data_IF_438710228815
#
_entry.id   IF_438710228815
#
_cell.length_a   1.000
_cell.length_b   1.000
_cell.length_c   1.000
_cell.angle_alpha   90.00
_cell.angle_beta   90.00
_cell.angle_gamma   90.00
#
_symmetry.space_group_name_H-M   'P 1'
#
loop_
_entity.id
_entity.type
_entity.pdbx_description
1 polymer ?
#
# COMPACT_ATOMS: atom_id res chain seq x y z
N UNK A 1 31.76 11.06 30.36
CA UNK A 1 30.36 12.70 30.83
C UNK A 1 29.70 12.07 29.98
N UNK A 2 28.69 11.24 30.44
CA UNK A 2 27.70 10.37 29.22
C UNK A 2 26.65 11.62 28.78
N UNK A 3 26.36 11.21 27.57
CA UNK A 3 25.63 12.53 26.85
C UNK A 3 24.49 11.54 26.40
N UNK A 4 23.90 10.64 26.98
CA UNK A 4 22.32 9.64 26.31
C UNK A 4 21.53 11.06 26.36
N UNK A 5 21.05 12.01 25.56
CA UNK A 5 20.02 12.88 25.07
C UNK A 5 19.33 11.92 23.64
N UNK A 6 18.46 10.70 24.42
CA UNK A 6 17.49 10.16 23.08
C UNK A 6 16.22 11.08 22.98
N UNK A 7 15.90 11.46 22.13
CA UNK A 7 14.92 12.57 21.45
C UNK A 7 13.73 11.16 21.49
N UNK A 8 12.54 11.74 22.86
CA UNK A 8 11.68 10.99 22.92
C UNK A 8 10.85 12.22 21.69
N UNK A 9 9.86 11.48 20.78
CA UNK A 9 8.93 12.52 20.06
C UNK A 9 8.34 13.36 21.05
N UNK A 10 7.80 14.20 20.40
CA UNK A 10 7.04 15.43 21.04
C UNK A 10 5.46 14.78 21.15
N UNK A 11 5.18 13.98 20.81
CA UNK A 11 3.32 13.08 20.46
C UNK A 11 3.39 12.65 22.04
N UNK A 12 4.32 12.44 22.94
CA UNK A 12 3.75 11.66 24.45
C UNK A 12 3.27 13.08 25.34
N UNK A 13 3.76 14.18 24.85
CA UNK A 13 3.36 15.57 25.88
C UNK A 13 1.51 15.93 25.21
N UNK A 14 1.50 15.97 23.80
CA UNK A 14 0.21 16.26 23.42
C UNK A 14 -1.23 15.29 23.77
N UNK A 15 -0.26 13.83 23.96
CA UNK A 15 -1.47 13.31 24.57
C UNK A 15 -2.25 13.28 25.52
N UNK A 16 -1.36 13.76 26.80
CA UNK A 16 -2.39 14.26 27.93
C UNK A 16 -3.11 15.08 27.64
N UNK A 17 -3.45 15.84 26.80
CA UNK A 17 -3.65 17.39 26.52
C UNK A 17 -5.37 17.02 25.87
N UNK A 18 -5.13 16.46 25.16
CA UNK A 18 -6.07 15.88 23.86
C UNK A 18 -7.02 15.04 24.85
N UNK A 19 -6.51 13.73 25.88
CA UNK A 19 -7.26 13.09 26.36
C UNK A 19 -7.86 13.80 27.64
N UNK A 20 -7.62 15.10 27.85
CA UNK A 20 -8.28 16.01 28.95
C UNK A 20 -9.52 16.70 28.26
N UNK A 21 -9.26 16.61 26.92
CA UNK A 21 -10.57 17.69 26.19
C UNK A 21 -11.44 16.51 25.83
N UNK A 22 -10.83 15.64 25.64
CA UNK A 22 -11.90 14.35 25.14
C UNK A 22 -13.07 14.24 26.69
N UNK A 23 -12.33 14.00 27.80
CA UNK A 23 -12.56 13.78 29.41
C UNK A 23 -13.39 14.92 29.69
N UNK A 24 -13.15 16.41 29.09
CA UNK A 24 -14.30 17.78 29.76
C UNK A 24 -15.40 17.46 28.95
N UNK A 25 -15.52 16.89 27.81
CA UNK A 25 -16.72 16.79 26.49
C UNK A 25 -18.10 15.96 27.39
N UNK A 26 -16.89 14.82 28.10
CA UNK A 26 -17.94 13.54 28.52
C UNK A 26 -18.90 13.92 29.77
N UNK A 27 -17.86 14.87 30.22
CA UNK A 27 -18.80 15.41 32.19
C UNK A 27 -19.77 16.71 31.99
N UNK A 28 -20.36 16.99 30.79
CA UNK A 28 -20.84 18.09 30.84
C UNK A 28 -22.58 17.51 30.64
N UNK A 29 -22.79 16.55 30.56
CA UNK A 29 -24.31 16.33 30.53
C UNK A 29 -24.82 15.40 31.67
N UNK A 30 -24.96 15.16 32.75
CA UNK A 30 -25.77 15.00 33.29
C UNK A 30 -26.77 15.65 34.48
N UNK A 31 -27.86 16.22 34.43
CA UNK A 31 -28.36 16.54 34.76
C UNK A 31 -30.18 15.22 35.21
N UNK A 32 -30.52 15.22 36.21
CA UNK A 32 -31.51 14.26 35.88
C UNK A 32 -32.99 14.16 35.98
N UNK A 33 -33.44 13.57 35.19
CA UNK A 33 -35.13 13.94 34.77
C UNK A 33 -34.94 12.26 35.20
N UNK A 34 -36.10 12.09 36.46
CA UNK A 34 -36.89 11.10 37.08
C UNK A 34 -38.36 11.45 36.14
N UNK A 35 -39.03 10.22 35.41
CA UNK A 35 -39.81 9.43 35.80
C UNK A 35 -39.97 8.05 34.90
N UNK A 36 -40.62 6.86 35.36
CA UNK A 36 -41.69 6.00 35.27
C UNK A 36 -41.15 4.85 34.32
N UNK A 37 -40.42 3.70 35.06
CA UNK A 37 -40.85 2.38 34.87
C UNK A 37 -41.74 1.77 34.45
N UNK A 38 -42.06 1.06 33.22
CA UNK A 38 -42.66 0.18 33.15
C UNK A 38 -42.09 -1.27 32.81
N UNK A 39 -41.84 -2.57 33.61
CA UNK A 39 -41.54 -3.46 33.06
C UNK A 39 -42.16 -4.25 32.34
N UNK A 40 -41.82 -4.45 31.12
CA UNK A 40 -42.11 -5.46 30.35
C UNK A 40 -41.22 -6.85 30.36
N UNK A 41 -41.48 -7.95 31.24
CA UNK A 41 -40.58 -8.99 30.39
C UNK A 41 -41.27 -9.58 29.69
N UNK A 42 -40.41 -10.24 28.26
CA UNK A 42 -40.35 -10.65 27.41
C UNK A 42 -39.07 -11.45 26.92
N UNK A 43 -39.63 -13.10 26.85
CA UNK A 43 -39.08 -14.05 26.60
C UNK A 43 -38.21 -14.27 25.59
N UNK A 44 -37.42 -15.20 26.10
CA UNK A 44 -35.75 -15.09 24.75
C UNK A 44 -36.62 -15.79 23.28
N UNK A 45 -35.90 -15.85 22.30
CA UNK A 45 -35.65 -16.31 21.13
C UNK A 45 -34.69 -16.05 20.69
N UNK A 46 -33.62 -16.93 20.59
CA UNK A 46 -32.25 -16.68 19.98
C UNK A 46 -32.45 -16.53 18.64
N UNK A 47 -32.30 -15.38 18.36
CA UNK A 47 -32.20 -15.34 16.90
C UNK A 47 -30.74 -15.25 15.86
N UNK A 48 -30.41 -16.22 15.40
CA UNK A 48 -29.10 -16.03 14.62
C UNK A 48 -29.15 -15.18 14.12
N UNK A 49 -27.30 -14.42 14.03
CA UNK A 49 -26.57 -13.56 13.46
C UNK A 49 -26.58 -14.06 11.96
N UNK A 50 -27.38 -13.55 11.18
CA UNK A 50 -27.83 -13.48 9.52
C UNK A 50 -26.47 -11.94 9.30
N UNK A 51 -25.32 -12.17 9.68
CA UNK A 51 -24.52 -11.06 9.01
C UNK A 51 -24.65 -11.00 7.56
N UNK A 52 -25.35 -10.66 6.86
CA UNK A 52 -25.64 -9.84 5.42
C UNK A 52 -25.64 -8.57 5.54
N UNK A 53 -24.20 -7.95 5.07
CA UNK A 53 -24.29 -6.36 5.11
C UNK A 53 -25.68 -5.53 4.46
N UNK A 54 -26.79 -5.79 5.21
CA UNK A 54 -28.02 -4.86 4.42
C UNK A 54 -27.88 -3.33 4.42
N UNK A 55 -27.57 -2.61 3.51
CA UNK A 55 -27.86 -0.80 3.17
C UNK A 55 -26.82 -0.49 3.66
N UNK A 56 -25.97 0.11 2.37
CA UNK A 56 -24.87 1.08 2.39
C UNK A 56 -25.60 2.44 2.68
N UNK A 57 -25.90 2.95 4.39
CA UNK A 57 -26.23 4.12 4.76
C UNK A 57 -25.38 5.41 5.13
N UNK A 58 -24.37 4.70 4.04
CA UNK A 58 -23.00 5.78 3.85
C UNK A 58 -21.96 6.03 5.65
N UNK A 59 -22.56 5.86 6.79
CA UNK A 59 -22.07 6.05 7.90
C UNK A 59 -20.55 5.61 8.35
N UNK A 60 -20.54 4.44 7.37
CA UNK A 60 -18.86 3.57 7.37
C UNK A 60 -18.23 4.51 6.60
N UNK A 61 -18.45 5.46 5.83
CA UNK A 61 -17.51 5.39 4.48
C UNK A 61 -16.37 5.20 4.83
N UNK A 62 -15.71 6.36 5.95
CA UNK A 62 -14.62 6.37 6.26
C UNK A 62 -13.94 5.88 7.55
N UNK A 63 -14.55 4.63 7.65
CA UNK A 63 -14.01 3.75 8.35
C UNK A 63 -12.27 3.46 7.83
N UNK A 64 -12.30 3.32 6.50
CA UNK A 64 -10.63 3.18 5.90
C UNK A 64 -9.58 4.03 6.98
N UNK A 65 -9.82 5.28 7.16
CA UNK A 65 -8.91 6.10 7.62
C UNK A 65 -8.89 5.79 9.05
N UNK A 66 -9.16 5.34 9.60
CA UNK A 66 -8.73 4.73 10.83
C UNK A 66 -7.66 4.35 11.32
N UNK A 67 -6.67 5.13 12.70
CA UNK A 67 -5.50 3.76 12.14
C UNK A 67 -4.22 4.91 12.27
N UNK A 68 -3.31 4.69 11.46
CA UNK A 68 -1.53 5.83 11.64
C UNK A 68 -1.65 5.80 9.72
N UNK A 69 -0.98 6.93 9.44
CA UNK A 69 -0.64 7.15 8.05
C UNK A 69 0.67 7.75 8.04
N UNK A 70 0.86 7.66 6.58
CA UNK A 70 1.95 8.38 6.34
C UNK A 70 1.51 9.03 4.88
N UNK A 71 1.61 10.07 4.56
CA UNK A 71 1.36 11.12 3.71
C UNK A 71 2.37 11.60 3.12
N UNK A 72 2.14 11.58 1.95
CA UNK A 72 3.11 12.47 0.67
C UNK A 72 2.03 13.34 0.31
N UNK A 73 2.43 14.71 0.67
CA UNK A 73 1.81 15.40 0.10
C UNK A 73 2.27 16.48 -1.25
N UNK A 74 1.37 16.84 -2.25
CA UNK A 74 2.02 17.95 -3.41
C UNK A 74 0.70 18.97 -3.33
N UNK A 75 1.29 20.57 -3.43
CA UNK A 75 0.72 21.59 -2.95
C UNK A 75 1.36 22.83 -4.12
N UNK A 76 0.12 22.80 -4.61
CA UNK A 76 0.96 24.24 -5.49
C UNK A 76 1.30 25.31 -4.63
N UNK A 77 2.39 26.11 -4.68
CA UNK A 77 2.67 27.28 -4.40
C UNK A 77 2.41 28.35 -4.60
N UNK A 78 1.71 28.37 -5.19
CA UNK A 78 0.50 29.38 -5.88
C UNK A 78 -0.62 29.07 -6.47
N UNK A 79 -1.68 29.28 -6.18
CA UNK A 79 -3.12 28.79 -6.27
C UNK A 79 -4.20 29.73 -7.04
N UNK A 80 -4.93 29.67 -7.93
CA UNK A 80 -5.79 30.37 -8.68
C UNK A 80 -4.31 31.34 -9.82
N UNK A 81 -3.08 31.11 -9.99
CA UNK A 81 -2.34 31.70 -10.72
C UNK A 81 -1.87 30.79 -12.08
N UNK A 82 -2.55 30.02 -12.30
CA UNK A 82 -2.03 29.44 -13.37
C UNK A 82 -0.80 28.60 -13.07
N UNK A 83 -0.48 28.62 -12.21
CA UNK A 83 1.39 28.14 -11.51
C UNK A 83 1.20 26.11 -12.00
N UNK A 84 2.29 25.66 -12.26
CA UNK A 84 2.31 24.67 -12.54
C UNK A 84 3.48 24.14 -11.34
N UNK A 85 4.14 24.79 -10.66
CA UNK A 85 5.39 25.05 -9.44
C UNK A 85 4.20 24.41 -7.83
N UNK A 86 5.08 22.92 -7.92
CA UNK A 86 4.19 22.21 -7.01
C UNK A 86 5.32 22.04 -5.48
N UNK A 87 5.16 22.06 -4.01
CA UNK A 87 5.81 21.77 -3.14
C UNK A 87 5.42 20.57 -2.68
N UNK A 88 6.62 19.78 -2.52
CA UNK A 88 6.70 18.23 -1.45
C UNK A 88 6.56 18.03 -0.22
N UNK A 89 6.17 17.89 0.67
CA UNK A 89 6.33 17.56 2.33
C UNK A 89 5.77 16.54 2.35
N UNK A 90 6.21 15.96 3.33
CA UNK A 90 5.41 14.59 4.36
C UNK A 90 4.65 15.21 5.34
N UNK A 91 3.79 14.30 5.56
CA UNK A 91 2.81 14.01 7.39
C UNK A 91 2.53 12.84 7.81
N UNK A 92 2.16 12.83 8.84
CA UNK A 92 1.76 11.30 9.70
C UNK A 92 0.41 12.20 9.95
N UNK A 93 -0.77 10.95 9.92
CA UNK A 93 -2.20 11.28 10.41
C UNK A 93 -2.58 9.96 11.71
N UNK A 94 -3.16 10.53 12.69
CA UNK A 94 -3.75 9.37 13.12
C UNK A 94 -5.56 9.19 13.45
N UNK A 95 -5.94 8.80 12.50
CA UNK A 95 -7.87 8.84 12.79
C UNK A 95 -8.10 7.85 13.82
N UNK A 96 -8.96 8.30 14.74
CA UNK A 96 -9.68 7.75 15.71
C UNK A 96 -11.52 8.11 15.14
N UNK A 97 -11.65 6.53 15.87
CA UNK A 97 -13.42 6.62 15.50
C UNK A 97 -14.18 7.67 16.84
N UNK A 98 -15.50 8.46 16.58
CA UNK A 98 -16.07 9.10 17.81
C UNK A 98 -17.43 8.53 17.50
N UNK A 99 -17.97 8.85 18.43
CA UNK A 99 -19.57 8.74 18.70
C UNK A 99 -20.16 7.52 18.11
N UNK A 100 -19.54 6.48 18.57
CA UNK A 100 -19.45 5.24 18.10
C UNK A 100 -19.99 4.59 16.90
N UNK A 101 -18.90 5.50 16.03
CA UNK A 101 -18.35 5.91 14.63
C UNK A 101 -19.51 6.25 13.35
N UNK A 102 -20.22 7.23 14.27
CA UNK A 102 -20.87 8.51 13.58
C UNK A 102 -19.68 9.69 13.04
N UNK A 103 -18.78 8.94 13.65
CA UNK A 103 -17.89 10.45 13.61
C UNK A 103 -16.15 9.71 13.50
N UNK A 104 -15.46 10.76 13.19
CA UNK A 104 -14.35 10.35 12.75
C UNK A 104 -13.39 11.92 13.45
N UNK A 105 -11.91 11.89 14.12
CA UNK A 105 -11.07 12.58 14.20
C UNK A 105 -9.52 12.37 14.25
N UNK A 106 -9.15 12.98 13.27
CA UNK A 106 -7.88 13.19 12.98
C UNK A 106 -6.51 14.44 13.40
N UNK A 107 -5.69 13.56 13.57
CA UNK A 107 -4.36 15.04 13.67
C UNK A 107 -3.49 14.95 12.85
N UNK A 108 -3.00 16.13 12.10
CA UNK A 108 -1.95 16.08 10.71
C UNK A 108 -1.01 16.52 11.32
N UNK A 109 0.36 16.20 11.45
CA UNK A 109 1.80 16.45 11.46
C UNK A 109 2.63 16.55 10.30
N UNK A 110 2.62 17.78 9.73
CA UNK A 110 3.96 18.16 8.88
C UNK A 110 5.05 18.30 8.96
N UNK A 111 6.27 17.80 8.33
CA UNK A 111 7.30 18.40 8.31
C UNK A 111 7.92 19.40 7.70
N UNK A 112 6.56 19.95 6.91
CA UNK A 112 6.53 21.68 6.22
C UNK A 112 6.43 22.65 7.52
N UNK A 113 7.09 23.45 7.17
CA UNK A 113 7.33 24.82 7.99
C UNK A 113 6.63 26.08 7.31
N UNK A 114 6.21 26.55 7.98
CA UNK A 114 5.35 28.26 7.24
C UNK A 114 6.46 28.94 6.98
N UNK A 115 6.42 29.39 5.57
CA UNK A 115 7.67 30.44 5.17
C UNK A 115 7.50 31.52 6.23
N UNK A 116 9.18 31.79 6.43
CA UNK A 116 9.32 33.15 7.58
C UNK A 116 9.23 32.51 9.00
N UNK A 117 9.01 31.51 9.24
CA UNK A 117 8.44 30.84 10.65
C UNK A 117 9.17 29.01 10.77
N UNK A 118 9.62 28.68 11.98
CA UNK A 118 10.16 27.76 12.50
C UNK A 118 8.83 26.91 12.55
N UNK A 119 7.88 27.26 12.47
CA UNK A 119 6.33 26.96 13.12
C UNK A 119 6.23 25.47 11.83
N UNK A 120 5.87 24.80 12.57
CA UNK A 120 5.53 23.04 11.28
C UNK A 120 3.84 23.38 11.06
N UNK A 121 3.78 22.95 9.98
CA UNK A 121 2.36 22.99 9.72
C UNK A 121 1.32 21.60 10.32
N UNK A 122 0.35 21.72 11.69
CA UNK A 122 -0.32 21.12 12.14
C UNK A 122 -1.59 21.49 11.84
N UNK A 123 -2.44 20.32 11.77
CA UNK A 123 -3.95 20.26 11.77
C UNK A 123 -4.77 19.38 12.36
N UNK A 124 -5.91 19.24 12.87
CA UNK A 124 -7.44 18.58 12.79
C UNK A 124 -8.02 18.42 11.74
N UNK A 125 -8.87 17.24 11.29
CA UNK A 125 -9.73 17.10 10.58
C UNK A 125 -10.94 16.39 11.81
N UNK A 126 -12.11 16.87 11.80
CA UNK A 126 -13.24 16.12 12.40
C UNK A 126 -14.11 16.23 11.32
N UNK A 127 -14.59 14.61 11.15
CA UNK A 127 -15.44 14.37 9.98
C UNK A 127 -16.83 13.70 11.26
N UNK A 128 -17.77 14.55 10.41
CA UNK A 128 -19.23 13.74 11.09
C UNK A 128 -20.42 13.39 9.97
N UNK A 129 -21.33 12.26 10.42
CA UNK A 129 -22.10 12.13 9.36
C UNK A 129 -23.26 12.66 10.06
N UNK A 130 -24.03 13.06 9.01
CA UNK A 130 -25.40 13.24 9.25
C UNK A 130 -26.66 12.24 8.86
N UNK A 131 -27.35 11.48 10.08
CA UNK A 131 -27.84 10.24 9.52
C UNK A 131 -29.52 10.61 8.69
N UNK A 132 -29.80 12.19 9.13
CA UNK A 132 -31.02 12.79 7.83
C UNK A 132 -30.71 13.03 6.58
N UNK A 133 -29.80 13.49 6.33
CA UNK A 133 -29.06 14.59 5.09
C UNK A 133 -28.03 13.13 4.41
N UNK A 134 -27.86 12.11 4.77
CA UNK A 134 -26.94 11.06 4.68
C UNK A 134 -25.68 11.44 4.26
N UNK A 135 -24.71 12.35 4.69
CA UNK A 135 -24.07 13.06 4.07
C UNK A 135 -22.89 13.17 5.37
N UNK A 136 -21.72 13.21 4.95
CA UNK A 136 -20.58 13.51 5.58
C UNK A 136 -20.10 15.16 6.04
N UNK A 137 -19.83 15.79 6.97
CA UNK A 137 -19.52 17.11 7.07
C UNK A 137 -17.94 17.23 7.35
N UNK A 138 -16.98 17.46 6.76
CA UNK A 138 -15.76 17.37 7.17
C UNK A 138 -14.98 18.69 7.61
N UNK A 139 -14.87 18.96 8.63
CA UNK A 139 -14.20 20.22 9.19
C UNK A 139 -12.95 20.30 9.49
N UNK A 140 -12.47 21.30 9.09
CA UNK A 140 -11.20 21.60 9.63
C UNK A 140 -10.32 22.65 10.62
N UNK A 141 -9.06 22.24 11.43
CA UNK A 141 -8.32 23.47 12.01
C UNK A 141 -6.91 23.41 11.71
N UNK A 142 -6.16 24.52 11.75
CA UNK A 142 -4.86 24.71 11.81
C UNK A 142 -4.54 25.08 12.77
N UNK A 143 -3.08 24.80 13.38
CA UNK A 143 -2.31 25.26 14.81
C UNK A 143 -2.57 26.74 14.57
N UNK A 144 -2.49 27.36 13.54
CA UNK A 144 -2.14 29.08 13.39
C UNK A 144 -3.34 30.26 14.25
N UNK A 145 -4.47 29.29 13.96
CA UNK A 145 -5.28 30.07 14.31
C UNK A 145 -6.00 29.42 15.65
N UNK A 146 -6.42 28.10 15.20
CA UNK A 146 -7.01 27.05 16.14
C UNK A 146 -8.62 27.45 16.26
N UNK A 147 -9.38 27.38 14.43
CA UNK A 147 -10.53 27.66 14.24
C UNK A 147 -10.96 26.88 13.35
N UNK A 148 -12.16 26.36 13.57
CA UNK A 148 -12.64 25.88 12.50
C UNK A 148 -13.44 25.69 11.43
N UNK A 149 -12.67 25.68 10.04
CA UNK A 149 -13.07 25.98 9.08
C UNK A 149 -15.04 25.60 8.73
N UNK A 150 -15.42 26.21 7.97
CA UNK A 150 -16.60 25.76 7.50
C UNK A 150 -16.23 24.64 7.02
N UNK A 151 -17.55 24.07 7.03
CA UNK A 151 -17.31 22.12 6.38
C UNK A 151 -17.32 22.29 4.68
N UNK A 152 -16.86 21.09 4.49
CA UNK A 152 -17.48 20.98 3.11
C UNK A 152 -18.22 19.26 3.25
N UNK A 153 -18.83 19.51 2.35
CA UNK A 153 -20.36 18.25 2.67
C UNK A 153 -21.01 17.81 1.27
N UNK A 154 -20.43 16.14 1.81
CA UNK A 154 -20.83 15.19 0.70
C UNK A 154 -21.20 13.76 1.23
N UNK A 155 -20.79 12.91 -0.15
CA UNK A 155 -20.97 11.28 -0.20
C UNK A 155 -19.92 10.75 -0.93
N UNK A 156 -19.72 9.35 -0.59
CA UNK A 156 -19.31 8.46 -1.60
C UNK A 156 -20.42 7.63 -2.55
N UNK A 157 -19.92 7.51 -3.56
CA UNK A 157 -20.95 6.96 -4.91
C UNK A 157 -19.29 6.15 -5.17
N UNK A 158 -20.38 4.94 -5.90
CA UNK A 158 -20.08 4.17 -7.25
C UNK A 158 -19.96 4.62 -8.36
N UNK A 159 -18.73 5.30 -9.04
CA UNK A 159 -18.40 5.61 -10.24
C UNK A 159 -19.17 4.72 -11.40
N UNK A 160 -19.89 3.62 -11.12
CA UNK A 160 -19.50 2.84 -12.50
C UNK A 160 -19.51 1.86 -13.03
N UNK A 161 -17.66 1.95 -12.23
CA UNK A 161 -16.41 0.93 -12.76
C UNK A 161 -16.02 0.03 -11.29
N UNK A 162 -17.11 0.08 -10.01
CA UNK A 162 -16.85 -0.35 -8.87
C UNK A 162 -16.24 0.71 -8.08
N UNK A 163 -15.11 1.26 -8.12
CA UNK A 163 -14.56 2.05 -7.40
C UNK A 163 -15.38 3.43 -6.76
N UNK A 164 -15.10 3.21 -5.33
CA UNK A 164 -15.85 4.02 -4.82
C UNK A 164 -15.05 5.78 -4.30
N UNK A 165 -15.66 6.52 -5.06
CA UNK A 165 -15.32 7.72 -4.89
C UNK A 165 -16.13 9.22 -3.70
N UNK A 166 -15.59 9.17 -3.31
CA UNK A 166 -15.82 10.37 -1.91
C UNK A 166 -15.95 11.99 -2.73
N UNK A 167 -17.07 12.69 -2.49
CA UNK A 167 -17.20 14.52 -3.26
C UNK A 167 -17.85 14.92 -2.26
N UNK A 168 -16.83 16.00 -1.73
CA UNK A 168 -17.70 17.06 -1.01
C UNK A 168 -17.71 18.31 -1.23
N UNK A 169 -18.19 19.42 -1.12
CA UNK A 169 -18.37 20.41 -1.54
C UNK A 169 -19.00 21.54 -0.31
N UNK A 170 -17.64 22.74 -0.57
CA UNK A 170 -18.15 23.86 0.50
C UNK A 170 -17.86 25.14 -0.21
N UNK A 171 -17.38 26.13 0.27
CA UNK A 171 -17.10 27.47 -0.22
C UNK A 171 -16.33 27.91 1.36
N UNK A 172 -15.18 28.80 0.61
CA UNK A 172 -14.36 29.29 1.64
C UNK A 172 -13.32 30.40 0.87
N UNK A 173 -12.52 31.40 1.24
CA UNK A 173 -11.67 32.65 0.90
C UNK A 173 -10.44 32.22 0.67
N UNK A 174 -9.76 32.40 -0.58
CA UNK A 174 -8.75 32.50 -0.74
C UNK A 174 -8.24 33.70 -1.46
N UNK A 175 -7.18 34.31 -0.75
CA UNK A 175 -6.45 35.76 -0.66
C UNK A 175 -7.52 37.04 -0.81
N UNK A 176 -8.85 36.76 0.04
CA UNK A 176 -9.65 37.31 -0.12
C UNK A 176 -10.97 37.53 -1.16
N UNK A 177 -10.88 36.32 -1.77
CA UNK A 177 -11.53 36.13 -2.97
C UNK A 177 -12.87 34.88 -2.41
N UNK A 178 -14.15 34.73 -2.67
CA UNK A 178 -14.64 33.98 -2.11
C UNK A 178 -14.46 32.52 -3.68
N UNK A 179 -14.42 31.10 -2.81
CA UNK A 179 -13.95 30.12 -3.50
C UNK A 179 -14.89 28.73 -3.48
N UNK A 180 -15.20 28.29 -4.39
CA UNK A 180 -15.97 26.92 -4.33
C UNK A 180 -14.68 26.07 -3.53
N UNK A 181 -14.99 25.19 -3.35
CA UNK A 181 -13.84 23.95 -2.19
C UNK A 181 -14.50 22.55 -3.27
N UNK A 182 -13.58 21.93 -3.30
CA UNK A 182 -14.12 20.52 -3.88
C UNK A 182 -13.12 19.43 -3.23
N UNK A 183 -13.10 18.48 -2.02
CA UNK A 183 -12.52 17.64 -1.83
C UNK A 183 -12.84 16.62 -2.35
N UNK A 184 -11.72 15.45 -2.55
CA UNK A 184 -12.25 14.09 -3.23
C UNK A 184 -11.01 13.19 -2.98
N UNK A 185 -11.77 11.96 -2.33
CA UNK A 185 -11.53 10.83 -1.72
C UNK A 185 -11.61 9.46 -3.06
N UNK A 186 -10.20 9.09 -3.40
CA UNK A 186 -10.51 7.97 -4.69
C UNK A 186 -8.91 6.86 -4.20
N UNK A 187 -9.12 5.85 -4.91
CA UNK A 187 -7.86 5.11 -5.08
C UNK A 187 -8.10 4.27 -3.50
N UNK A 188 -8.82 4.16 -2.63
CA UNK A 188 -9.18 3.57 -1.26
C UNK A 188 -8.96 2.28 -1.66
N UNK A 189 -7.79 1.58 -0.18
CA UNK A 189 -8.10 0.44 0.09
C UNK A 189 -7.86 0.37 1.52
N UNK A 190 -7.66 -0.87 1.87
CA UNK A 190 -7.46 -0.83 3.42
C UNK A 190 -6.28 -0.23 3.84
N UNK A 191 -5.03 -0.35 3.47
CA UNK A 191 -3.74 0.33 3.10
C UNK A 191 -3.29 1.73 2.32
N UNK A 192 -4.25 1.90 1.61
CA UNK A 192 -4.13 3.18 0.51
C UNK A 192 -5.32 3.68 0.38
N UNK A 193 -4.94 4.82 0.59
CA UNK A 193 -6.17 6.33 -0.14
C UNK A 193 -5.36 7.52 -0.42
N UNK A 194 -5.73 7.88 -2.11
CA UNK A 194 -5.78 9.14 -2.38
C UNK A 194 -6.65 10.15 -1.74
N UNK A 195 -6.57 11.74 -1.64
CA UNK A 195 -7.27 12.92 -1.40
C UNK A 195 -6.67 13.97 -2.33
N UNK A 196 -7.51 14.90 -2.67
CA UNK A 196 -7.42 15.96 -3.61
C UNK A 196 -8.26 17.20 -3.14
N UNK A 197 -7.77 18.04 -2.95
CA UNK A 197 -8.47 19.56 -3.37
C UNK A 197 -8.31 20.22 -4.94
N UNK A 198 -9.56 20.89 -5.08
CA UNK A 198 -10.09 21.76 -5.85
C UNK A 198 -10.46 23.07 -5.66
N UNK A 199 -9.89 24.14 -6.61
CA UNK A 199 -10.65 25.35 -5.94
C UNK A 199 -11.37 25.94 -7.53
N UNK A 200 -12.15 26.71 -7.08
CA UNK A 200 -13.47 27.02 -8.48
C UNK A 200 -13.81 28.78 -8.24
N UNK A 201 -13.25 29.64 -9.13
CA UNK A 201 -13.72 31.30 -8.90
C UNK A 201 -15.08 31.07 -10.11
N UNK A 202 -15.91 30.68 -10.48
CA UNK A 202 -16.90 30.69 -11.37
C UNK A 202 -17.79 29.26 -10.94
N UNK A 203 -18.36 29.29 -10.07
CA UNK A 203 -19.56 28.56 -9.18
C UNK A 203 -19.30 27.28 -9.65
N UNK A 204 -18.24 26.57 -9.83
CA UNK A 204 -17.65 25.20 -10.56
C UNK A 204 -17.69 24.52 -12.25
N UNK A 205 -17.85 25.54 -12.42
CA UNK A 205 -17.47 25.99 -14.08
C UNK A 205 -16.56 24.74 -14.55
N UNK A 206 -14.99 25.77 -13.79
CA UNK A 206 -14.11 24.74 -14.03
C UNK A 206 -13.06 24.94 -12.35
N UNK A 207 -12.03 23.84 -12.36
CA UNK A 207 -11.90 23.41 -10.92
C UNK A 207 -10.47 23.54 -11.75
N UNK A 208 -9.34 23.80 -10.34
CA UNK A 208 -8.09 24.25 -10.48
C UNK A 208 -7.56 22.99 -9.04
N UNK A 209 -7.30 21.59 -8.93
CA UNK A 209 -6.61 20.78 -8.34
C UNK A 209 -5.35 21.55 -8.23
N UNK A 210 -5.10 21.67 -6.80
CA UNK A 210 -3.53 22.72 -6.16
C UNK A 210 -3.58 22.06 -4.84
N UNK A 211 -4.07 21.08 -4.73
CA UNK A 211 -3.47 19.99 -3.29
C UNK A 211 -3.77 18.50 -3.99
N UNK A 212 -2.88 17.59 -3.53
CA UNK A 212 -3.27 16.02 -3.40
C UNK A 212 -2.23 15.06 -2.39
N UNK A 213 -3.17 14.46 -1.99
CA UNK A 213 -2.34 13.75 -0.23
C UNK A 213 -2.35 12.45 -0.85
N UNK A 214 -1.24 11.85 -1.11
CA UNK A 214 -0.86 10.10 -1.02
C UNK A 214 -1.05 9.49 0.11
N UNK A 215 -1.97 8.43 0.78
CA UNK A 215 -2.03 8.29 2.26
C UNK A 215 -0.92 6.61 1.96
N UNK A 216 -0.64 6.25 2.95
CA UNK A 216 -0.39 4.91 3.23
C UNK A 216 -0.35 4.53 4.37
N UNK A 217 -0.86 3.28 4.48
CA UNK A 217 -1.16 2.91 6.35
C UNK A 217 0.14 2.90 6.82
N UNK A 218 0.15 3.31 7.90
CA UNK A 218 1.66 2.64 9.04
C UNK A 218 1.35 1.81 9.71
N UNK A 219 2.09 0.81 10.31
CA UNK A 219 2.21 0.08 11.88
C UNK A 219 2.54 0.98 12.94
N UNK A 220 2.49 0.63 14.09
CA UNK A 220 3.16 1.21 15.56
C UNK A 220 4.53 1.53 15.56
N UNK A 221 5.26 1.10 14.55
CA UNK A 221 6.62 1.40 14.53
C UNK A 221 6.86 2.27 13.14
N UNK A 222 5.95 2.34 13.19
CA UNK A 222 6.00 3.46 11.57
C UNK A 222 6.17 3.27 10.24
N UNK A 223 6.39 1.50 10.14
CA UNK A 223 6.75 1.17 8.90
C UNK A 223 5.18 0.77 8.08
N UNK A 224 5.64 1.08 6.44
CA UNK A 224 4.60 1.21 5.84
C UNK A 224 3.29 -0.31 5.57
N UNK A 225 2.35 -0.48 5.55
CA UNK A 225 1.89 -1.43 5.03
C UNK A 225 1.54 -1.56 4.01
N UNK A 226 2.01 -2.51 2.97
CA UNK A 226 1.52 -2.71 1.40
C UNK A 226 0.22 -3.75 1.63
N UNK A 227 -0.36 -3.62 0.45
CA UNK A 227 -1.59 -4.48 -0.31
C UNK A 227 -1.08 -5.25 -0.80
N UNK A 228 -0.14 -6.18 -1.57
CA UNK A 228 0.32 -6.95 -2.62
C UNK A 228 -0.31 -8.20 -3.31
N UNK A 229 -2.09 -7.50 -3.37
CA UNK A 229 -3.18 -8.82 -4.06
C UNK A 229 -2.57 -9.16 -5.18
N UNK A 230 -1.69 -8.06 -5.90
CA UNK A 230 -1.64 -8.22 -7.60
C UNK A 230 0.22 -8.22 -7.47
N UNK A 231 0.63 -9.13 -7.74
CA UNK A 231 2.28 -8.95 -8.12
C UNK A 231 2.32 -9.00 -9.82
N UNK A 232 4.14 -8.18 -9.64
CA UNK A 232 4.28 -8.80 -11.17
C UNK A 232 6.22 -9.38 -10.75
N UNK A 233 6.53 -10.25 -11.03
CA UNK A 233 7.67 -11.09 -11.40
C UNK A 233 8.78 -10.66 -12.60
N UNK A 234 9.33 -9.88 -12.83
CA UNK A 234 9.82 -9.38 -14.27
C UNK A 234 11.54 -10.14 -14.06
N UNK A 235 11.45 -10.47 -14.84
CA UNK A 235 13.17 -11.29 -15.26
C UNK A 235 13.67 -10.56 -16.79
N UNK A 236 14.44 -9.61 -16.52
CA UNK A 236 15.44 -8.91 -17.29
C UNK A 236 16.35 -9.56 -17.97
N UNK A 237 16.50 -9.51 -19.65
CA UNK A 237 17.79 -10.01 -19.74
C UNK A 237 18.50 -8.78 -20.37
N UNK A 238 19.71 -8.67 -19.53
CA UNK A 238 20.10 -7.36 -19.90
C UNK A 238 21.69 -7.51 -20.81
N UNK A 239 21.51 -5.90 -21.37
CA UNK A 239 23.35 -6.35 -22.09
C UNK A 239 24.48 -6.82 -21.51
N UNK A 240 25.12 -7.63 -21.68
CA UNK A 240 26.59 -8.26 -21.29
C UNK A 240 27.33 -7.25 -20.34
N UNK A 241 27.13 -7.65 -19.18
CA UNK A 241 27.41 -7.41 -17.84
C UNK A 241 27.46 -5.69 -17.38
N UNK A 242 26.01 -5.16 -18.01
CA UNK A 242 25.44 -4.03 -17.78
C UNK A 242 24.46 -4.33 -16.85
N UNK A 243 24.14 -5.05 -16.07
CA UNK A 243 23.22 -5.68 -15.12
C UNK A 243 23.14 -4.89 -13.94
N UNK A 244 24.16 -4.53 -13.34
CA UNK A 244 24.75 -3.94 -11.90
C UNK A 244 24.83 -2.37 -12.18
N UNK A 245 25.07 -1.66 -13.51
CA UNK A 245 24.56 -0.44 -14.06
C UNK A 245 23.04 0.08 -13.74
N UNK A 246 22.01 -1.30 -14.08
CA UNK A 246 20.58 -1.17 -14.07
C UNK A 246 20.51 -1.09 -12.22
N UNK A 247 21.12 -1.74 -11.77
CA UNK A 247 20.91 -1.74 -10.62
C UNK A 247 21.22 -0.21 -9.35
N UNK A 248 22.13 0.13 -9.82
CA UNK A 248 22.60 1.27 -9.46
C UNK A 248 21.64 2.56 -9.83
N UNK A 249 21.01 2.32 -11.04
CA UNK A 249 19.77 3.38 -11.22
C UNK A 249 19.09 3.04 -10.37
N UNK A 250 18.53 1.64 -10.73
CA UNK A 250 17.48 1.56 -10.06
C UNK A 250 17.23 1.95 -8.58
N UNK A 251 18.05 2.02 -8.05
CA UNK A 251 18.10 2.23 -6.63
C UNK A 251 17.99 3.47 -6.15
N UNK A 252 18.66 4.26 -6.98
CA UNK A 252 19.02 5.65 -6.89
C UNK A 252 17.69 6.40 -7.43
N UNK A 253 17.35 6.10 -8.77
CA UNK A 253 16.31 6.72 -9.02
C UNK A 253 14.55 6.50 -9.02
N UNK A 254 14.56 4.96 -9.40
CA UNK A 254 13.49 4.20 -9.08
C UNK A 254 12.42 3.73 -8.21
N UNK A 255 13.35 3.54 -7.30
CA UNK A 255 12.40 3.31 -5.80
C UNK A 255 11.50 3.91 -5.60
N UNK A 256 11.63 4.72 -4.75
CA UNK A 256 10.77 5.57 -4.17
C UNK A 256 9.71 6.99 -5.14
N UNK A 257 9.96 7.32 -6.68
CA UNK A 257 9.60 7.37 -7.10
C UNK A 257 8.21 6.46 -7.52
N UNK A 258 8.29 4.94 -7.96
CA UNK A 258 7.57 4.10 -8.06
C UNK A 258 6.70 3.78 -7.13
N UNK A 259 6.98 3.94 -5.83
CA UNK A 259 5.68 3.72 -4.44
C UNK A 259 5.54 5.27 -4.29
N UNK A 260 5.67 6.54 -4.79
CA UNK A 260 5.15 7.75 -4.98
C UNK A 260 3.69 7.58 -4.99
N UNK A 261 3.91 7.08 -6.66
CA UNK A 261 2.66 6.80 -7.28
C UNK A 261 1.71 5.35 -6.71
N UNK A 262 2.19 4.66 -5.94
CA UNK A 262 1.37 3.61 -5.32
C UNK A 262 1.69 2.11 -5.49
N UNK A 263 3.27 2.40 -6.06
CA UNK A 263 3.29 0.83 -6.40
C UNK A 263 3.95 0.27 -4.95
N UNK A 264 4.18 -0.69 -5.03
CA UNK A 264 5.49 -1.69 -3.79
C UNK A 264 6.37 -1.94 -4.56
N UNK A 265 7.65 -1.79 -4.35
CA UNK A 265 8.78 -2.11 -4.89
C UNK A 265 9.57 -3.09 -3.72
N UNK A 266 9.17 -4.45 -4.21
CA UNK A 266 8.82 -5.70 -3.01
C UNK A 266 10.75 -6.02 -3.10
N UNK A 267 11.15 -5.88 -4.13
CA UNK A 267 12.63 -6.53 -4.26
C UNK A 267 13.05 -6.67 -5.52
N UNK A 268 14.42 -6.41 -5.57
CA UNK A 268 15.37 -6.17 -6.51
C UNK A 268 16.77 -7.11 -6.31
N UNK A 269 16.83 -7.73 -7.16
CA UNK A 269 18.04 -9.46 -7.66
C UNK A 269 18.66 -9.29 -8.57
N UNK A 270 20.29 -10.01 -8.28
CA UNK A 270 21.23 -10.75 -9.22
C UNK A 270 20.80 -11.90 -9.09
N UNK A 271 20.31 -12.98 -10.13
CA UNK A 271 20.01 -13.98 -10.73
C UNK A 271 21.80 -14.55 -10.86
N UNK A 272 21.82 -15.53 -9.79
CA UNK A 272 22.99 -16.03 -9.38
C UNK A 272 23.75 -16.99 -10.81
N UNK A 273 22.36 -18.04 -11.43
CA UNK A 273 22.76 -18.56 -12.57
C UNK A 273 22.53 -17.71 -14.05
N UNK A 274 22.55 -16.44 -13.77
CA UNK A 274 22.37 -15.60 -15.34
C UNK A 274 23.16 -14.29 -14.83
N UNK A 275 24.80 -13.92 -15.32
CA UNK A 275 24.93 -13.09 -14.50
C UNK A 275 24.43 -11.70 -15.55
N UNK A 276 23.66 -12.21 -16.34
CA UNK A 276 23.15 -10.86 -17.26
C UNK A 276 21.25 -10.81 -17.05
N UNK A 277 20.84 -11.39 -16.08
CA UNK A 277 19.70 -11.58 -15.72
C UNK A 277 19.59 -10.48 -14.39
N UNK A 278 18.54 -9.13 -14.37
CA UNK A 278 18.02 -8.49 -13.51
C UNK A 278 16.81 -8.94 -12.75
N UNK A 279 16.45 -9.65 -12.18
CA UNK A 279 15.09 -10.01 -11.37
C UNK A 279 14.77 -9.05 -10.59
N UNK A 280 13.40 -8.69 -10.31
CA UNK A 280 12.49 -7.40 -9.28
C UNK A 280 11.27 -8.29 -9.40
N UNK A 281 10.61 -7.69 -8.54
CA UNK A 281 9.34 -8.11 -7.89
C UNK A 281 8.65 -6.47 -7.30
N UNK A 282 7.44 -6.46 -8.15
CA UNK A 282 6.61 -4.67 -7.68
C UNK A 282 4.86 -5.65 -7.24
N UNK A 283 4.43 -5.06 -6.21
CA UNK A 283 3.12 -5.37 -5.96
C UNK A 283 2.51 -3.71 -5.73
N UNK A 284 1.16 -4.40 -6.01
CA UNK A 284 0.02 -3.36 -6.05
C UNK A 284 -1.56 -3.72 -5.29
N UNK A 285 -1.68 -3.08 -4.98
CA UNK A 285 -3.29 -3.67 -4.33
C UNK A 285 -4.55 -4.04 -4.82
N UNK A 286 -4.75 -3.86 -6.12
CA UNK A 286 -5.43 -4.28 -7.28
C UNK A 286 -5.02 -3.75 -8.81
N UNK A 287 -5.91 -4.63 -9.81
CA UNK A 287 -5.58 -4.63 -11.51
C UNK A 287 -6.07 -2.86 -11.29
N UNK A 288 -6.62 -2.35 -10.63
CA UNK A 288 -6.91 -0.46 -11.17
C UNK A 288 -5.97 0.26 -10.67
N UNK A 289 -5.85 -0.20 -9.69
CA UNK A 289 -4.37 0.78 -8.98
C UNK A 289 -3.24 0.76 -10.03
N UNK A 290 -2.99 -1.02 -10.47
CA UNK A 290 -1.64 -1.64 -11.17
C UNK A 290 -1.83 -0.34 -12.19
N UNK A 291 -3.00 0.08 -12.82
CA UNK A 291 -3.12 0.47 -14.29
C UNK A 291 -2.49 2.43 -14.13
N UNK A 292 -3.17 2.97 -12.94
CA UNK A 292 -2.52 4.22 -12.37
C UNK A 292 -1.72 4.79 -12.17
N UNK A 293 -0.69 3.44 -11.05
CA UNK A 293 0.15 3.36 -10.75
C UNK A 293 1.19 3.19 -11.99
N UNK A 294 0.92 2.49 -13.02
CA UNK A 294 2.09 2.38 -14.19
C UNK A 294 1.83 3.89 -14.52
N UNK A 295 0.83 4.24 -14.81
CA UNK A 295 0.63 5.56 -16.10
C UNK A 295 1.25 6.92 -15.40
N UNK A 296 1.00 6.78 -14.04
CA UNK A 296 1.98 8.06 -12.91
C UNK A 296 3.35 7.94 -12.88
N UNK A 297 4.13 6.77 -12.85
CA UNK A 297 5.43 6.62 -12.94
C UNK A 297 5.75 6.64 -14.29
N UNK A 298 5.14 5.53 -15.82
CA UNK A 298 5.92 5.95 -16.72
C UNK A 298 6.04 6.96 -17.73
N UNK A 299 4.43 8.23 -17.21
CA UNK A 299 4.53 9.36 -17.79
C UNK A 299 4.99 10.61 -16.98
N UNK A 300 5.89 9.83 -15.79
CA UNK A 300 6.17 10.86 -15.19
C UNK A 300 7.69 11.46 -15.33
N UNK A 301 8.21 12.55 -14.31
CA UNK A 301 9.28 13.06 -14.60
C UNK A 301 10.65 12.15 -14.08
N UNK A 302 10.59 11.14 -13.86
CA UNK A 302 11.60 10.81 -13.53
C UNK A 302 11.68 9.87 -14.41
N UNK A 303 11.06 9.18 -14.63
CA UNK A 303 10.93 8.27 -16.31
C UNK A 303 11.62 8.74 -17.50
N UNK A 304 11.08 9.89 -17.73
CA UNK A 304 11.20 10.84 -18.59
C UNK A 304 12.72 10.83 -18.79
N UNK A 305 13.33 11.56 -17.42
CA UNK A 305 14.62 12.05 -17.31
C UNK A 305 15.72 10.72 -17.46
N UNK A 306 15.37 9.22 -16.83
CA UNK A 306 16.44 8.42 -16.82
C UNK A 306 15.91 6.76 -17.87
N UNK A 307 14.62 7.25 -18.96
CA UNK A 307 14.56 5.92 -19.19
C UNK A 307 15.60 5.41 -20.40
N UNK A 308 16.23 6.54 -20.97
CA UNK A 308 17.33 5.91 -22.01
C UNK A 308 18.23 5.71 -21.28
N UNK A 309 19.06 5.76 -20.53
CA UNK A 309 20.24 5.33 -19.59
C UNK A 309 19.50 3.64 -19.19
N UNK A 310 18.36 3.82 -18.60
CA UNK A 310 18.09 2.07 -18.05
C UNK A 310 17.77 1.44 -19.21
N UNK A 311 16.97 1.58 -20.46
CA UNK A 311 16.90 1.06 -21.47
C UNK A 311 17.80 0.62 -22.39
N UNK A 312 18.89 1.76 -22.30
CA UNK A 312 20.47 1.19 -22.65
C UNK A 312 21.01 -0.32 -22.51
N UNK A 313 20.50 -1.17 -21.52
CA UNK A 313 21.63 -1.64 -20.83
C UNK A 313 20.37 -2.79 -20.70
N UNK A 314 19.31 -2.90 -21.20
CA UNK A 314 18.30 -4.05 -21.16
C UNK A 314 18.21 -4.43 -22.73
N UNK A 315 18.23 -5.58 -23.18
CA UNK A 315 17.55 -6.64 -24.02
C UNK A 315 16.56 -6.75 -24.19
N UNK A 316 15.71 -7.38 -23.25
CA UNK A 316 14.42 -8.04 -23.14
C UNK A 316 14.05 -7.69 -21.70
N UNK A 317 12.97 -6.99 -21.85
CA UNK A 317 12.03 -6.96 -20.30
C UNK A 317 10.66 -7.39 -20.61
N UNK A 318 10.37 -8.57 -21.23
CA UNK A 318 8.52 -8.69 -21.28
C UNK A 318 8.84 -10.04 -20.55
N UNK A 319 9.89 -10.92 -20.42
CA UNK A 319 9.58 -11.80 -19.07
C UNK A 319 8.66 -11.38 -17.70
N UNK A 320 7.76 -11.64 -17.95
CA UNK A 320 6.40 -10.98 -16.68
C UNK A 320 5.50 -11.66 -16.32
N UNK A 321 5.69 -12.29 -15.31
CA UNK A 321 4.37 -13.01 -14.73
C UNK A 321 3.59 -12.19 -14.09
N UNK A 322 2.20 -11.67 -14.47
CA UNK A 322 1.14 -10.99 -13.08
C UNK A 322 0.85 -12.31 -12.29
N UNK A 323 0.98 -12.61 -11.19
CA UNK A 323 0.37 -12.83 -10.20
C UNK A 323 -0.54 -12.72 -8.82
N UNK A 324 -0.93 -13.29 -8.26
CA UNK A 324 -1.48 -13.17 -7.34
C UNK A 324 -1.39 -13.76 -5.71
N UNK A 325 -1.27 -13.29 -4.65
CA UNK A 325 -1.27 -14.93 -3.62
C UNK A 325 -2.06 -15.70 -3.47
N UNK A 326 -2.14 -16.97 -3.52
CA UNK A 326 -2.82 -18.43 -3.54
C UNK A 326 -3.79 -18.41 -3.17
N UNK A 327 -3.93 -17.87 -1.71
CA UNK A 327 -4.87 -17.51 -0.74
C UNK A 327 -4.33 -16.44 -0.40
N UNK A 328 -5.66 -15.34 0.60
CA UNK A 328 -5.14 -14.23 1.32
C UNK A 328 -3.95 -14.45 2.63
N UNK A 329 -3.53 -15.49 2.94
CA UNK A 329 -2.27 -15.89 3.96
C UNK A 329 -0.93 -16.34 3.57
N UNK A 330 -0.82 -16.57 1.80
CA UNK A 330 -0.19 -17.16 1.49
C UNK A 330 0.94 -15.92 0.95
N UNK A 331 0.34 -14.39 0.72
CA UNK A 331 1.38 -13.80 0.38
C UNK A 331 2.39 -13.11 0.88
N UNK A 332 3.49 -12.46 0.90
CA UNK A 332 4.46 -11.51 1.70
C UNK A 332 4.27 -11.40 2.66
N UNK A 333 4.85 -11.68 3.43
CA UNK A 333 4.53 -10.69 5.12
C UNK A 333 4.29 -9.54 4.42
N UNK A 334 3.48 -8.88 5.86
CA UNK A 334 2.83 -7.87 5.56
C UNK A 334 3.78 -6.49 6.41
N UNK A 335 4.89 -6.53 6.77
CA UNK A 335 5.64 -5.82 7.58
C UNK A 335 7.36 -6.41 7.45
N UNK A 336 7.80 -5.08 5.86
CA UNK A 336 8.45 -5.35 5.37
C UNK A 336 9.74 -4.98 6.12
N UNK A 337 11.02 -5.29 6.17
CA UNK A 337 12.21 -4.71 6.90
C UNK A 337 12.32 -3.05 6.16
N UNK A 338 13.18 -2.16 6.65
CA UNK A 338 13.20 -1.19 6.61
C UNK A 338 14.48 -1.02 5.89
N UNK A 339 14.09 -0.52 4.25
CA UNK A 339 15.33 -0.15 2.98
C UNK A 339 16.16 0.62 3.63
N UNK A 340 17.61 -0.19 3.18
CA UNK A 340 18.96 1.06 3.60
C UNK A 340 19.04 2.21 3.07
N UNK A 341 19.45 2.93 3.66
CA UNK A 341 19.43 4.16 2.86
C UNK A 341 20.72 4.01 1.58
N UNK A 342 20.67 5.37 1.01
CA UNK A 342 21.36 4.85 -0.54
C UNK A 342 22.97 4.88 -0.46
N UNK A 343 23.75 5.63 1.03
CA UNK A 343 24.93 5.44 1.24
C UNK A 343 25.53 4.53 2.00
N UNK A 344 24.78 3.69 2.55
CA UNK A 344 25.09 2.20 3.01
C UNK A 344 25.19 1.17 2.18
N UNK A 345 26.40 0.62 2.23
CA UNK A 345 26.80 -0.70 1.62
C UNK A 345 26.29 -1.72 2.19
N UNK A 346 25.40 -2.01 2.52
CA UNK A 346 24.37 -3.80 3.29
C UNK A 346 25.52 -4.69 1.98
N UNK A 347 25.85 -5.33 2.66
CA UNK A 347 25.76 -6.93 2.27
C UNK A 347 24.73 -7.84 3.02
N UNK A 348 24.05 -8.36 2.27
CA UNK A 348 22.93 -9.43 2.87
C UNK A 348 23.34 -10.70 1.99
N UNK A 349 24.07 -11.67 2.90
CA UNK A 349 24.60 -12.49 2.63
C UNK A 349 23.34 -13.47 1.62
N UNK A 350 22.09 -13.43 2.27
CA UNK A 350 20.87 -14.29 2.27
C UNK A 350 20.55 -14.73 0.45
N UNK A 351 19.75 -15.25 0.35
CA UNK A 351 19.12 -15.86 -1.11
C UNK A 351 17.57 -16.47 -0.66
N UNK A 352 17.01 -15.37 -2.06
CA UNK A 352 15.82 -16.10 -2.28
C UNK A 352 16.17 -16.73 -3.41
N UNK A 353 14.93 -18.04 -3.26
CA UNK A 353 14.75 -18.86 -4.21
C UNK A 353 13.05 -18.81 -4.58
N UNK A 354 13.18 -18.44 -6.31
CA UNK A 354 11.66 -18.58 -6.87
C UNK A 354 11.47 -20.10 -7.67
N UNK A 355 10.54 -20.67 -7.10
CA UNK A 355 10.39 -21.78 -8.04
C UNK A 355 8.83 -21.74 -9.12
N UNK A 356 8.76 -22.07 -9.88
CA UNK A 356 8.09 -21.44 -11.31
C UNK A 356 7.98 -22.98 -12.13
N UNK A 357 6.43 -23.07 -11.77
CA UNK A 357 5.80 -24.01 -12.27
C UNK A 357 4.81 -24.17 -13.03
N UNK A 358 4.95 -24.02 -14.80
CA UNK A 358 4.18 -23.38 -15.50
C UNK A 358 3.23 -25.07 -15.70
N UNK A 359 1.44 -24.64 -15.87
CA UNK A 359 1.15 -25.47 -15.61
C UNK A 359 -0.34 -25.86 -17.07
N UNK A 360 -0.44 -27.02 -16.86
CA UNK A 360 -1.56 -26.64 -17.80
C UNK A 360 -2.91 -26.55 -18.12
N UNK A 361 -3.64 -26.17 -16.69
CA UNK A 361 -4.75 -26.13 -16.11
C UNK A 361 -4.30 -24.94 -15.50
N UNK A 362 -5.16 -23.66 -14.31
CA UNK A 362 -5.63 -22.92 -13.86
C UNK A 362 -5.13 -23.66 -12.35
N UNK A 363 -4.40 -23.49 -10.99
CA UNK A 363 -4.40 -23.32 -9.66
C UNK A 363 -6.00 -23.81 -9.31
N UNK A 364 -6.40 -24.67 -8.54
CA UNK A 364 -7.38 -24.94 -8.18
C UNK A 364 -6.93 -25.57 -6.82
N UNK A 365 -8.33 -25.00 -5.89
CA UNK A 365 -8.07 -25.79 -4.28
C UNK A 365 -7.85 -26.70 -3.90
N UNK A 366 -7.67 -28.35 -4.87
CA UNK A 366 -7.53 -29.46 -4.30
C UNK A 366 -5.78 -29.29 -4.96
N UNK A 367 -5.12 -29.09 -6.10
CA UNK A 367 -4.06 -28.26 -5.99
C UNK A 367 -3.30 -27.88 -5.71
N UNK A 368 -3.32 -26.82 -5.11
CA UNK A 368 -3.17 -26.05 -3.83
C UNK A 368 -3.04 -27.29 -2.62
N UNK A 369 -4.06 -27.64 -1.97
CA UNK A 369 -3.99 -28.42 -0.76
C UNK A 369 -3.27 -29.53 -0.79
N UNK A 370 -3.13 -30.18 -2.14
CA UNK A 370 -1.81 -31.08 -2.62
C UNK A 370 -0.65 -30.46 -2.51
N UNK A 371 -0.24 -29.39 -2.63
CA UNK A 371 1.04 -28.47 -2.86
C UNK A 371 0.91 -28.64 -1.12
N UNK A 372 0.30 -27.65 -0.11
CA UNK A 372 0.65 -27.50 1.02
C UNK A 372 0.91 -28.68 1.82
N UNK A 373 -0.17 -30.20 1.65
CA UNK A 373 -0.03 -31.42 2.59
C UNK A 373 1.45 -32.16 2.20
N UNK A 374 1.84 -32.42 1.02
CA UNK A 374 2.97 -32.65 0.41
C UNK A 374 4.14 -32.19 0.14
N UNK A 375 3.96 -30.60 -0.50
CA UNK A 375 5.33 -30.23 -1.10
C UNK A 375 6.20 -29.41 -0.36
N UNK A 376 4.93 -28.69 0.44
CA UNK A 376 5.68 -27.33 1.30
C UNK A 376 6.49 -27.85 2.62
N UNK A 377 5.63 -28.49 3.05
CA UNK A 377 5.96 -29.65 4.15
C UNK A 377 7.46 -30.56 4.03
N UNK A 378 7.87 -30.96 2.90
CA UNK A 378 9.00 -31.50 2.45
C UNK A 378 10.09 -30.15 1.96
N UNK A 379 9.79 -28.95 1.48
CA UNK A 379 10.73 -27.58 1.17
C UNK A 379 11.09 -27.39 2.68
N UNK A 380 10.22 -26.86 3.53
CA UNK A 380 10.33 -26.97 4.93
C UNK A 380 11.27 -27.74 5.84
N UNK A 381 11.09 -28.52 5.54
CA UNK A 381 12.13 -30.20 6.28
C UNK A 381 13.48 -30.12 5.65
N UNK A 382 13.38 -29.80 4.57
CA UNK A 382 14.61 -29.54 3.71
C UNK A 382 15.35 -28.39 4.16
N UNK A 383 14.90 -27.58 4.72
CA UNK A 383 15.43 -26.18 4.93
C UNK A 383 15.01 -25.09 4.74
N UNK A 384 13.88 -25.00 3.42
CA UNK A 384 13.62 -23.71 3.35
C UNK A 384 12.44 -22.84 4.00
N UNK A 385 12.80 -22.10 4.34
CA UNK A 385 11.40 -20.87 5.13
C UNK A 385 10.46 -19.97 3.74
N UNK A 386 9.72 -21.02 3.59
CA UNK A 386 8.33 -20.20 2.88
C UNK A 386 8.05 -19.17 2.95
N UNK A 387 8.12 -18.43 2.18
CA UNK A 387 7.99 -16.94 2.32
C UNK A 387 6.70 -16.47 1.62
N UNK A 388 6.12 -17.05 0.17
CA UNK A 388 5.15 -16.91 -0.94
C UNK A 388 4.56 -17.67 -1.51
N UNK A 389 3.56 -18.12 -1.69
CA UNK A 389 2.71 -18.67 -2.34
C UNK A 389 1.62 -17.63 -3.24
N UNK A 390 2.16 -18.35 -4.78
CA UNK A 390 1.54 -17.19 -5.56
C UNK A 390 0.91 -17.85 -6.76
N UNK A 391 -0.42 -17.75 -7.41
CA UNK A 391 -0.84 -18.17 -8.69
C UNK A 391 -1.00 -17.26 -9.89
N UNK A 392 -1.22 -17.32 -11.19
CA UNK A 392 -1.51 -16.54 -12.19
C UNK A 392 -2.37 -15.49 -11.72
N UNK A 393 -2.76 -14.28 -11.89
CA UNK A 393 -3.22 -12.96 -12.13
C UNK A 393 -4.01 -13.31 -13.21
N UNK A 394 -5.28 -13.61 -13.46
CA UNK A 394 -6.14 -13.79 -14.85
C UNK A 394 -6.66 -12.72 -15.40
N UNK A 395 -6.79 -11.35 -14.70
CA UNK A 395 -7.19 -10.26 -15.48
C UNK A 395 -6.04 -10.12 -16.20
N UNK A 396 -7.16 -9.28 -17.48
CA UNK A 396 -6.20 -8.75 -18.50
C UNK A 396 -5.12 -7.88 -18.53
N UNK A 397 -4.07 -7.39 -19.08
CA UNK A 397 -3.12 -6.61 -18.42
C UNK A 397 -4.13 -5.34 -18.99
N UNK A 398 -3.70 -4.26 -17.88
CA UNK A 398 -4.64 -2.95 -17.51
C UNK A 398 -3.54 -2.28 -18.10
N UNK A 399 -2.10 -2.78 -18.76
CA UNK A 399 -1.20 -1.61 -18.89
C UNK A 399 -0.70 -2.93 -20.44
N UNK A 400 -1.30 -2.14 -21.49
CA UNK A 400 -0.47 -3.12 -22.46
C UNK A 400 1.10 -2.26 -23.14
N UNK A 401 1.33 -1.20 -22.79
CA UNK A 401 2.51 -0.64 -23.08
C UNK A 401 4.07 -1.67 -22.00
N UNK A 402 3.45 -2.24 -21.70
CA UNK A 402 4.52 -3.11 -20.97
C UNK A 402 3.77 -4.53 -20.78
N UNK A 403 4.56 -5.58 -21.80
CA UNK A 403 4.23 -6.93 -21.92
C UNK A 403 4.00 -7.43 -20.64
N UNK A 404 3.14 -8.63 -20.55
CA UNK A 404 2.98 -9.52 -19.71
C UNK A 404 2.57 -10.92 -20.05
N UNK A 405 3.25 -11.86 -19.41
CA UNK A 405 2.92 -13.49 -20.48
C UNK A 405 1.49 -13.58 -19.91
N UNK A 406 0.52 -13.25 -20.95
CA UNK A 406 -0.86 -13.76 -20.73
C UNK A 406 -1.00 -15.34 -21.53
N UNK A 407 -1.79 -15.37 -20.51
CA UNK A 407 -2.50 -17.26 -20.75
C UNK A 407 -1.83 -18.29 -20.40
N UNK A 408 -0.75 -17.84 -19.56
CA UNK A 408 -0.23 -18.92 -18.51
C UNK A 408 -0.69 -19.08 -17.56
N UNK A 409 -0.75 -20.61 -17.11
CA UNK A 409 -1.19 -20.97 -15.77
C UNK A 409 0.30 -21.11 -15.01
N UNK A 410 0.30 -20.81 -13.52
CA UNK A 410 1.61 -21.03 -13.27
C UNK A 410 0.86 -20.82 -11.44
N UNK A 411 2.15 -21.89 -10.81
CA UNK A 411 2.46 -21.77 -9.38
C UNK A 411 3.55 -21.18 -9.29
N UNK A 412 3.38 -20.21 -8.58
CA UNK A 412 5.35 -19.83 -8.17
C UNK A 412 5.10 -19.43 -6.46
N UNK A 413 6.41 -20.49 -6.11
CA UNK A 413 6.45 -19.97 -3.96
C UNK A 413 8.23 -18.93 -4.18
N UNK A 414 8.17 -18.76 -2.97
CA UNK A 414 8.98 -18.01 -2.32
C UNK A 414 9.69 -18.60 -1.10
N UNK A 415 11.47 -18.96 -1.39
CA UNK A 415 11.81 -19.42 -0.05
C UNK A 415 12.76 -18.83 0.68
N UNK A 416 13.26 -18.37 1.21
CA UNK A 416 13.91 -17.57 1.85
C UNK A 416 15.62 -18.60 2.67
N UNK A 417 16.84 -18.10 2.46
CA UNK A 417 17.82 -18.90 3.34
C UNK A 417 18.43 -18.04 3.44
N UNK A 418 19.51 -17.91 4.76
CA UNK A 418 20.07 -16.99 5.60
C UNK A 418 21.47 -16.90 4.74
N UNK A 419 22.27 -17.96 4.04
CA UNK A 419 23.10 -18.11 2.95
C UNK A 419 22.84 -19.30 1.62
N UNK A 420 24.13 -18.80 0.86
CA UNK A 420 24.46 -19.91 -0.48
C UNK A 420 24.54 -21.25 0.66
N UNK A 421 25.11 -20.91 1.67
CA UNK A 421 25.63 -22.75 1.98
C UNK A 421 24.11 -23.63 2.54
N UNK A 422 23.37 -22.71 3.19
CA UNK A 422 21.96 -22.80 3.76
C UNK A 422 21.12 -23.50 2.38
N UNK A 423 21.03 -23.01 1.30
CA UNK A 423 20.60 -23.21 0.41
C UNK A 423 21.34 -24.44 -0.51
N UNK A 424 22.15 -24.48 0.04
CA UNK A 424 23.06 -25.98 -1.06
C UNK A 424 22.72 -27.09 -0.37
N UNK A 425 22.68 -27.00 1.23
CA UNK A 425 22.56 -28.02 2.15
C UNK A 425 20.72 -28.57 1.86
N UNK A 426 20.21 -27.08 1.58
CA UNK A 426 18.63 -27.66 0.98
C UNK A 426 18.31 -28.46 -0.07
N UNK A 427 19.33 -27.68 -1.24
CA UNK A 427 18.87 -28.75 -2.40
C UNK A 427 19.63 -30.37 -2.08
N UNK A 428 20.87 -30.35 -1.40
CA UNK A 428 21.31 -31.75 -1.33
C UNK A 428 20.21 -32.54 -0.33
N UNK A 429 19.64 -31.85 0.77
CA UNK A 429 18.38 -32.81 1.10
C UNK A 429 17.49 -33.09 -0.06
N UNK A 430 16.64 -32.16 -0.61
CA UNK A 430 15.70 -32.31 -1.13
C UNK A 430 15.87 -33.94 -2.42
N UNK A 431 17.37 -33.42 -2.66
CA UNK A 431 18.12 -34.27 -3.74
C UNK A 431 18.52 -36.14 -3.10
N UNK A 432 18.27 -36.25 -1.77
CA UNK A 432 18.30 -37.47 -1.21
C UNK A 432 17.16 -37.67 -0.45
N UNK A 433 15.85 -36.64 -0.60
CA UNK A 433 14.45 -37.27 0.20
C UNK A 433 13.69 -37.82 -1.09
N UNK A 434 13.78 -39.64 -1.08
CA UNK A 434 12.69 -40.04 -1.65
C UNK A 434 11.51 -39.96 -1.75
N UNK A 435 10.86 -39.57 -0.82
CA UNK A 435 9.65 -39.15 -0.78
C UNK A 435 9.07 -37.49 -1.71
N UNK A 436 10.26 -36.74 -1.60
CA UNK A 436 10.25 -35.48 -2.44
C UNK A 436 9.84 -35.87 -3.71
N UNK A 437 10.80 -36.92 -4.10
CA UNK A 437 10.47 -37.45 -5.40
C UNK A 437 9.50 -38.01 -5.89
N UNK A 438 9.03 -38.71 -5.22
CA UNK A 438 7.42 -39.48 -5.37
C UNK A 438 6.22 -38.25 -5.23
N UNK A 439 6.09 -37.12 -4.29
CA UNK A 439 5.37 -36.23 -4.16
C UNK A 439 5.36 -35.16 -5.26
N UNK A 440 6.53 -34.55 -5.99
CA UNK A 440 6.88 -34.40 -7.23
C UNK A 440 6.20 -35.14 -8.45
N UNK A 441 6.55 -36.41 -8.70
CA UNK A 441 6.05 -36.93 -9.46
C UNK A 441 4.57 -37.28 -9.57
N UNK A 442 3.93 -37.53 -7.93
CA UNK A 442 2.31 -37.56 -8.06
C UNK A 442 1.43 -36.20 -8.19
N UNK A 443 2.26 -35.42 -7.23
CA UNK A 443 1.53 -33.74 -7.35
C UNK A 443 1.60 -32.93 -8.24
N UNK A 444 2.69 -32.20 -8.86
CA UNK A 444 3.32 -32.03 -10.05
C UNK A 444 3.15 -32.22 -11.06
N UNK A 445 4.08 -33.54 -11.73
CA UNK A 445 4.31 -33.82 -13.35
C UNK A 445 2.97 -34.01 -13.85
N UNK A 446 1.60 -34.55 -13.40
CA UNK A 446 0.41 -34.75 -14.38
C UNK A 446 -0.21 -33.62 -14.21
N UNK A 447 0.37 -31.74 -14.38
CA UNK A 447 -0.30 -31.00 -14.46
C UNK A 447 1.09 -29.69 -15.05
N UNK A 448 2.57 -30.38 -14.92
CA UNK A 448 3.47 -29.36 -15.67
C UNK A 448 3.54 -29.17 -17.13
N UNK A 449 3.70 -28.73 -17.51
CA UNK A 449 4.10 -28.57 -19.06
C UNK A 449 5.52 -28.26 -19.70
N UNK A 450 6.23 -28.21 -18.38
CA UNK A 450 7.71 -28.17 -18.73
C UNK A 450 8.43 -28.06 -16.79
N UNK A 451 9.57 -28.55 -16.96
CA UNK A 451 10.64 -29.08 -15.78
C UNK A 451 10.05 -27.32 -14.87
N UNK A 452 10.55 -27.25 -14.01
CA UNK A 452 9.70 -26.25 -12.84
C UNK A 452 11.18 -25.11 -12.50
N UNK A 453 11.14 -24.10 -13.44
CA UNK A 453 11.99 -23.18 -13.68
C UNK A 453 12.41 -22.83 -12.05
N UNK A 454 13.79 -22.57 -11.60
CA UNK A 454 14.37 -22.39 -10.12
C UNK A 454 14.90 -20.68 -10.69
N UNK A 455 14.88 -19.51 -9.69
CA UNK A 455 15.34 -18.80 -9.71
C UNK A 455 16.54 -18.70 -8.51
N UNK A 456 17.83 -18.74 -8.44
CA UNK A 456 18.41 -18.05 -7.01
C UNK A 456 18.75 -16.75 -6.96
N UNK A 457 18.29 -16.05 -6.13
CA UNK A 457 18.15 -14.54 -6.47
C UNK A 457 18.52 -14.35 -5.25
N UNK A 458 20.27 -13.16 -5.02
CA UNK A 458 20.61 -12.47 -4.77
C UNK A 458 20.09 -11.22 -4.68
N UNK A 459 19.55 -10.51 -3.02
CA UNK A 459 19.18 -9.36 -2.69
C UNK A 459 20.23 -8.25 -3.25
N UNK A 460 19.82 -7.21 -3.96
CA UNK A 460 20.33 -5.99 -4.14
C UNK A 460 20.44 -5.16 -3.00
N UNK A 461 21.60 -4.03 -2.49
CA UNK A 461 21.76 -3.35 -0.97
C UNK A 461 20.12 -2.76 -0.41
N UNK A 462 19.15 -2.58 -1.77
CA UNK A 462 18.14 -1.54 -1.34
C UNK A 462 16.80 -2.65 -1.63
N UNK A 463 17.13 -3.50 -1.69
CA UNK A 463 16.13 -5.13 -1.95
C UNK A 463 14.92 -4.72 -0.72
N UNK A 464 13.94 -4.70 -0.44
CA UNK A 464 13.03 -5.32 0.92
C UNK A 464 13.20 -6.45 1.38
N UNK A 465 12.86 -7.34 0.54
CA UNK A 465 12.88 -8.46 0.36
C UNK A 465 13.67 -9.42 0.29
N UNK A 466 14.75 -9.61 1.43
CA UNK A 466 15.71 -10.36 1.73
C UNK A 466 15.87 -10.77 2.96
N UNK A 467 17.23 -11.71 3.70
CA UNK A 467 17.02 -13.07 4.40
C UNK A 467 16.84 -11.93 6.02
#
# INVERSE_FOLDING_TARGET
MNLDFVLQPAWHRQRRLFLKLAAIAQTAWLAPMRAGARVLQRTGTAIGMDDTPTGLDGRHDFNFLHGQWSIRNERLKARLAGSTDWEIFHATQRCQPLLGGVGNVDDFVSDWTRPGTDERFIGMTLRLFGAESRQWSIYWAGNHDGVLDPPVAGAFADEGDGRRVGTFLGVDEHEGRPVRVRFRWSQISANTAHWHQAFSVDDGATWETNWHMWFRRIDDDGHVLHEDNVIELRQYAMQPARRDELVELFEREFIEPQEAVGMHVIGQFRDLDAPDRFVWLRGFADMPVRAEALEGFYSGPTWKRHREAANATIVDSDDVLLLRPARADLGFAKAPKPRSPLDVATTDDGLIEAGICSLDASVDEDFLERFERRLAPRLRAAGAELIGVYVTEASANTFPRLPVREGEQVLVWFARFDDVDAHHRYETALLADTAWREAVAQSLLHGLKQPPQRLRLSPTPRSELRA
#
